data_IF_348324415846
#
_entry.id   IF_348324415846
#
_cell.length_a   1.000
_cell.length_b   1.000
_cell.length_c   1.000
_cell.angle_alpha   90.00
_cell.angle_beta   90.00
_cell.angle_gamma   90.00
#
_symmetry.space_group_name_H-M   'P 1'
#
loop_
_entity.id
_entity.type
_entity.pdbx_description
1 polymer ?
#
# COMPACT_ATOMS: atom_id res chain seq x y z
N UNK A 1 -11.29 24.75 -19.41
CA UNK A 1 -11.70 24.23 -18.10
C UNK A 1 -12.62 23.33 -18.23
N UNK A 2 -11.85 21.61 -18.43
CA UNK A 2 -12.71 20.15 -18.56
C UNK A 2 -13.14 19.80 -17.02
N UNK A 3 -14.27 20.08 -16.75
CA UNK A 3 -15.04 19.39 -15.96
C UNK A 3 -14.92 17.93 -15.59
N UNK A 4 -13.99 17.64 -15.00
CA UNK A 4 -13.87 16.31 -14.10
C UNK A 4 -14.89 15.99 -13.78
N UNK A 5 -15.84 15.38 -14.28
CA UNK A 5 -17.06 14.50 -13.36
C UNK A 5 -16.20 13.24 -12.72
N UNK A 6 -16.31 13.59 -11.90
CA UNK A 6 -15.88 12.66 -10.79
C UNK A 6 -16.27 11.06 -10.87
N UNK A 7 -15.73 10.16 -11.36
CA UNK A 7 -15.89 8.98 -11.92
C UNK A 7 -16.69 8.49 -10.33
N UNK A 8 -18.20 7.93 -10.56
CA UNK A 8 -18.79 7.91 -9.35
C UNK A 8 -18.84 6.14 -9.02
N UNK A 9 -18.19 5.56 -9.72
CA UNK A 9 -17.64 4.19 -9.46
C UNK A 9 -16.45 3.62 -9.44
N UNK A 10 -15.88 2.87 -8.54
CA UNK A 10 -14.74 2.78 -8.79
C UNK A 10 -14.39 1.85 -10.10
N UNK A 11 -13.00 2.22 -10.85
CA UNK A 11 -12.77 0.96 -11.66
C UNK A 11 -11.45 0.04 -10.92
N UNK A 12 -11.79 -1.22 -11.33
CA UNK A 12 -10.74 -2.61 -10.79
C UNK A 12 -10.07 -2.89 -12.11
N UNK A 13 -8.52 -3.56 -11.90
CA UNK A 13 -8.44 -4.49 -12.24
C UNK A 13 -7.90 -5.70 -11.67
N UNK A 14 -8.44 -6.57 -12.95
CA UNK A 14 -8.25 -7.94 -12.36
C UNK A 14 -6.44 -8.75 -12.98
N UNK A 15 -6.16 -9.45 -12.01
CA UNK A 15 -5.25 -10.22 -13.09
C UNK A 15 -4.93 -11.48 -12.30
N UNK A 16 -4.51 -12.61 -13.36
CA UNK A 16 -4.49 -14.16 -12.70
C UNK A 16 -2.66 -14.07 -12.24
N UNK A 17 -2.33 -14.20 -11.72
CA UNK A 17 -0.40 -14.43 -11.39
C UNK A 17 -0.57 -15.48 -10.59
N UNK A 18 0.88 -16.06 -10.80
CA UNK A 18 1.62 -16.82 -9.92
C UNK A 18 2.91 -16.50 -9.39
N UNK A 19 2.94 -16.25 -8.42
CA UNK A 19 3.80 -15.77 -7.20
C UNK A 19 3.77 -16.15 -6.36
N UNK A 20 5.18 -15.92 -5.66
CA UNK A 20 5.67 -16.07 -4.16
C UNK A 20 5.15 -15.23 -3.24
N UNK A 21 4.05 -15.22 -2.83
CA UNK A 21 3.19 -14.02 -1.93
C UNK A 21 4.64 -13.33 -0.75
N UNK A 22 5.04 -14.35 0.06
CA UNK A 22 6.07 -13.79 1.22
C UNK A 22 7.43 -13.15 0.51
N UNK A 23 7.63 -13.53 -0.84
CA UNK A 23 9.16 -12.56 -1.48
C UNK A 23 8.23 -11.31 -1.63
N UNK A 24 6.97 -11.01 -2.39
CA UNK A 24 6.53 -9.62 -3.00
C UNK A 24 6.31 -8.90 -1.68
N UNK A 25 5.27 -9.64 -0.32
CA UNK A 25 5.10 -8.70 0.62
C UNK A 25 6.89 -8.11 1.16
N UNK A 26 8.24 -9.57 1.94
CA UNK A 26 8.85 -8.59 1.78
C UNK A 26 9.80 -7.58 1.07
N UNK A 27 9.40 -7.99 -0.10
CA UNK A 27 10.06 -7.04 -1.02
C UNK A 27 9.23 -5.58 -0.93
N UNK A 28 8.17 -5.47 -0.59
CA UNK A 28 7.42 -4.03 -0.78
C UNK A 28 7.62 -3.38 1.02
N UNK A 29 8.07 -4.31 2.33
CA UNK A 29 8.52 -3.97 2.93
C UNK A 29 9.51 -3.15 3.31
N UNK A 30 10.27 -4.00 2.48
CA UNK A 30 11.95 -3.33 2.60
C UNK A 30 12.03 -1.92 1.43
N UNK A 31 11.06 -1.93 0.43
CA UNK A 31 11.12 -0.68 -0.31
C UNK A 31 10.48 0.54 0.41
N UNK A 32 9.77 0.22 1.37
CA UNK A 32 8.72 1.21 2.74
C UNK A 32 10.13 1.62 3.39
N UNK A 33 11.05 0.46 3.77
CA UNK A 33 12.33 0.98 5.12
C UNK A 33 13.27 1.35 3.77
N UNK A 34 13.20 1.41 2.66
CA UNK A 34 14.38 2.55 1.95
C UNK A 34 13.94 3.67 1.57
N UNK A 35 12.88 3.75 1.52
CA UNK A 35 11.80 5.23 0.95
C UNK A 35 12.20 5.92 2.52
N UNK A 36 12.14 5.30 3.44
CA UNK A 36 11.96 5.96 5.20
C UNK A 36 12.96 6.19 5.35
N UNK A 37 13.99 7.55 4.73
CA UNK A 37 15.66 8.04 5.08
C UNK A 37 15.28 8.00 6.94
N UNK A 38 14.31 8.17 7.44
CA UNK A 38 14.16 8.78 8.50
C UNK A 38 14.46 7.23 9.60
N UNK A 39 14.52 5.92 9.27
CA UNK A 39 14.63 4.92 9.74
C UNK A 39 13.32 4.35 10.42
N UNK A 40 12.34 4.96 10.63
CA UNK A 40 11.29 4.57 11.62
C UNK A 40 10.74 3.11 11.07
N UNK A 41 10.29 3.07 10.06
CA UNK A 41 9.75 1.33 9.44
C UNK A 41 10.83 0.76 10.01
N UNK A 42 12.19 0.33 9.65
CA UNK A 42 12.87 -0.10 10.02
C UNK A 42 13.33 -0.44 11.89
N UNK A 43 12.78 0.29 12.81
CA UNK A 43 13.11 0.54 13.95
C UNK A 43 11.89 0.03 14.34
N UNK A 44 10.58 0.00 13.75
CA UNK A 44 9.23 -0.66 14.21
C UNK A 44 9.28 -2.39 14.63
N UNK A 45 8.92 -3.00 15.87
CA UNK A 45 9.05 -3.89 16.05
C UNK A 45 8.89 -5.09 15.25
N UNK A 46 9.48 -6.05 15.41
CA UNK A 46 9.81 -7.38 14.06
C UNK A 46 9.96 -6.95 12.82
N UNK A 47 9.96 -5.94 12.51
CA UNK A 47 10.03 -5.30 10.76
C UNK A 47 11.84 -5.93 10.44
N UNK A 48 12.83 -5.55 11.00
CA UNK A 48 14.14 -5.81 10.95
C UNK A 48 14.13 -7.76 10.93
N UNK A 49 13.87 -8.07 12.28
CA UNK A 49 13.88 -9.67 12.15
C UNK A 49 12.93 -10.81 11.15
N UNK A 50 11.89 -9.90 10.66
CA UNK A 50 11.10 -10.47 9.55
C UNK A 50 11.60 -10.33 8.24
N UNK A 51 12.96 -9.09 8.16
CA UNK A 51 13.07 -8.93 6.58
C UNK A 51 14.30 -9.53 6.53
N UNK A 52 14.88 -9.74 7.70
CA UNK A 52 16.39 -10.34 7.75
C UNK A 52 16.27 -11.99 8.07
N UNK A 53 15.21 -12.76 8.19
CA UNK A 53 14.94 -13.82 8.05
C UNK A 53 13.83 -14.25 6.68
N UNK A 54 14.72 -15.10 5.78
CA UNK A 54 13.66 -15.35 5.16
C UNK A 54 12.96 -16.30 5.38
N UNK A 55 12.57 -17.03 6.39
CA UNK A 55 11.80 -17.97 6.55
C UNK A 55 10.92 -17.59 8.03
N UNK A 56 11.45 -16.58 8.30
CA UNK A 56 9.86 -15.86 9.30
C UNK A 56 8.87 -15.35 8.60
N UNK A 57 7.71 -16.02 8.56
CA UNK A 57 6.28 -15.55 8.81
C UNK A 57 5.78 -14.99 9.57
N UNK A 58 6.80 -14.35 10.88
CA UNK A 58 5.83 -13.63 12.20
C UNK A 58 6.47 -12.17 11.30
N UNK A 59 4.71 -11.81 10.95
CA UNK A 59 4.79 -10.59 10.27
C UNK A 59 4.41 -9.33 11.26
N UNK A 60 5.36 -7.95 11.22
CA UNK A 60 5.30 -7.32 12.21
C UNK A 60 3.39 -6.82 12.45
N UNK A 61 3.35 -6.71 13.96
CA UNK A 61 2.19 -6.46 14.26
C UNK A 61 2.02 -5.07 13.95
N UNK A 62 0.73 -4.62 13.83
CA UNK A 62 0.18 -3.24 13.53
C UNK A 62 0.66 -2.44 12.12
N UNK A 63 1.01 -3.53 11.10
CA UNK A 63 1.31 -2.74 10.28
C UNK A 63 0.66 -3.93 9.13
N UNK A 64 0.06 -2.99 8.50
CA UNK A 64 -0.65 -3.34 7.05
C UNK A 64 -0.18 -2.56 5.68
N UNK A 65 -0.33 -3.53 4.53
CA UNK A 65 0.14 -2.90 3.55
C UNK A 65 -0.71 -3.56 2.82
N UNK A 66 -1.14 -2.31 1.46
CA UNK A 66 -2.09 -2.45 0.47
C UNK A 66 -1.29 -2.24 -0.74
N UNK A 67 -2.55 -2.48 -1.92
CA UNK A 67 -2.54 -2.63 -2.99
C UNK A 67 -3.19 -1.47 -3.45
N UNK A 68 -2.99 -1.01 -4.47
CA UNK A 68 -3.81 -0.64 -5.69
C UNK A 68 -3.01 -0.28 -7.17
N UNK A 69 -4.20 -0.40 -8.17
CA UNK A 69 -3.60 -0.10 -9.77
C UNK A 69 -3.57 1.55 -9.98
N UNK A 70 -2.34 1.72 -10.94
CA UNK A 70 -2.44 3.31 -11.25
C UNK A 70 -1.51 3.64 -12.77
N UNK A 71 -2.19 4.28 -13.26
CA UNK A 71 -1.11 4.45 -15.00
C UNK A 71 -0.66 6.07 -14.98
N UNK A 72 -0.32 6.04 -13.09
CA UNK A 72 0.12 7.92 -13.26
C UNK A 72 2.03 8.00 -13.37
N UNK A 73 2.30 9.36 -14.38
CA UNK A 73 3.78 9.48 -14.76
C UNK A 73 4.22 9.21 -13.56
N UNK A 74 4.00 9.94 -12.29
CA UNK A 74 4.62 10.80 -11.16
C UNK A 74 4.66 9.30 -10.54
N UNK A 75 5.66 9.75 -9.70
CA UNK A 75 6.02 8.46 -8.74
C UNK A 75 5.93 9.52 -7.19
N UNK A 76 5.48 8.28 -6.42
CA UNK A 76 5.13 8.68 -4.94
C UNK A 76 6.70 8.08 -4.24
N UNK A 77 7.78 8.59 -3.44
CA UNK A 77 8.34 7.27 -2.91
C UNK A 77 7.98 8.38 -1.73
N UNK A 78 7.31 8.13 -0.75
CA UNK A 78 6.96 8.96 0.51
C UNK A 78 6.83 8.21 1.52
N UNK A 79 8.49 8.29 2.21
CA UNK A 79 9.05 7.65 3.48
C UNK A 79 7.68 7.43 4.63
N UNK A 80 8.37 7.57 5.77
CA UNK A 80 7.44 7.65 6.61
C UNK A 80 6.55 8.34 7.32
N UNK A 81 5.30 9.14 7.55
CA UNK A 81 4.48 10.24 7.50
C UNK A 81 3.74 10.10 8.83
N UNK A 82 3.29 11.51 9.42
CA UNK A 82 2.10 10.98 10.58
C UNK A 82 1.64 12.27 9.71
N UNK A 83 0.15 11.84 9.23
CA UNK A 83 -0.93 12.91 8.92
C UNK A 83 -1.97 12.70 9.40
N UNK A 84 -2.65 14.06 9.45
CA UNK A 84 -4.07 14.12 10.01
C UNK A 84 -4.97 13.98 8.73
N UNK A 85 -5.82 12.70 9.70
CA UNK A 85 -6.99 12.50 8.68
C UNK A 85 -8.40 13.07 9.34
N UNK A 86 -9.42 13.65 9.19
CA UNK A 86 -10.66 14.28 9.83
C UNK A 86 -11.49 12.80 10.83
N UNK A 87 -11.39 12.30 9.81
CA UNK A 87 -12.44 10.37 10.29
C UNK A 87 -11.54 10.06 11.49
N UNK A 88 -10.09 9.74 11.51
CA UNK A 88 -9.31 8.81 12.18
C UNK A 88 -8.12 9.46 12.85
N UNK A 89 -8.37 10.95 12.98
CA UNK A 89 -6.89 11.66 13.81
C UNK A 89 -5.72 11.21 13.13
N UNK A 90 -5.13 11.33 14.25
CA UNK A 90 -3.36 11.10 13.57
C UNK A 90 -3.27 9.75 12.98
N UNK A 91 -2.49 10.03 11.71
CA UNK A 91 -2.46 8.28 10.41
C UNK A 91 -0.73 8.09 10.45
N UNK A 92 -0.71 7.12 10.72
CA UNK A 92 1.02 7.09 10.09
C UNK A 92 1.24 6.01 8.96
N UNK A 93 1.62 6.59 7.71
CA UNK A 93 1.44 6.08 6.49
C UNK A 93 2.37 6.20 5.73
N UNK A 94 2.85 5.61 4.66
CA UNK A 94 3.80 5.62 3.47
C UNK A 94 3.48 5.09 2.69
N UNK A 95 3.49 5.92 1.10
CA UNK A 95 3.41 5.51 0.24
C UNK A 95 3.89 5.53 -1.05
N UNK A 96 4.49 4.54 -1.81
CA UNK A 96 5.33 4.32 -3.12
C UNK A 96 4.33 4.10 -4.32
N UNK A 97 4.38 4.80 -5.30
CA UNK A 97 3.40 4.71 -6.61
C UNK A 97 4.22 4.83 -7.91
N UNK A 98 4.43 3.41 -8.34
CA UNK A 98 5.00 3.60 -9.62
C UNK A 98 4.34 2.76 -10.49
N UNK A 99 4.07 3.02 -12.12
CA UNK A 99 3.39 2.00 -13.01
C UNK A 99 3.67 0.62 -13.10
N UNK A 100 2.68 -0.41 -12.91
CA UNK A 100 1.80 -0.13 -13.04
C UNK A 100 0.84 -0.25 -11.35
N UNK A 101 1.44 -0.39 -10.46
CA UNK A 101 1.22 -0.42 -8.91
C UNK A 101 1.39 0.38 -8.29
N UNK A 102 0.74 1.07 -7.12
CA UNK A 102 0.88 1.86 -6.10
C UNK A 102 0.91 0.55 -5.16
N UNK A 103 2.28 0.96 -3.70
CA UNK A 103 1.41 0.37 -2.44
C UNK A 103 1.29 1.22 -1.09
N UNK A 104 0.53 0.99 -0.42
CA UNK A 104 0.21 2.07 0.95
C UNK A 104 0.67 0.87 1.68
N UNK A 105 1.10 1.69 2.95
CA UNK A 105 1.88 0.88 4.12
C UNK A 105 0.91 1.77 5.21
N UNK A 106 0.63 1.45 6.34
CA UNK A 106 0.08 1.78 7.36
C UNK A 106 0.36 1.12 8.82
N UNK A 107 0.75 2.08 9.44
CA UNK A 107 1.03 1.62 11.02
C UNK A 107 -0.06 1.51 12.33
N UNK A 108 -0.49 0.67 12.84
CA UNK A 108 -1.94 1.13 14.03
C UNK A 108 -3.11 2.06 13.38
N UNK A 109 -3.19 2.33 12.01
CA UNK A 109 -3.67 3.68 11.26
C UNK A 109 -4.49 2.63 9.75
N UNK A 110 -5.95 3.32 9.78
CA UNK A 110 -6.55 2.51 9.00
C UNK A 110 -5.98 3.38 7.42
N UNK A 111 -6.04 2.70 6.34
CA UNK A 111 -5.69 3.48 4.89
C UNK A 111 -6.55 4.48 4.78
N UNK A 112 -6.09 5.66 3.58
CA UNK A 112 -6.82 6.70 3.40
C UNK A 112 -7.88 6.03 2.54
N UNK A 113 -8.16 4.77 2.22
CA UNK A 113 -9.19 4.65 0.82
C UNK A 113 -9.40 3.27 0.97
N UNK A 114 -10.29 2.26 1.62
CA UNK A 114 -10.87 1.14 1.89
C UNK A 114 -11.67 0.61 0.50
N UNK A 115 -10.94 1.42 -0.93
CA UNK A 115 -10.93 0.29 -2.16
C UNK A 115 -9.75 -0.26 -2.26
N UNK A 116 -8.53 0.03 -1.76
CA UNK A 116 -7.18 -0.38 -1.45
C UNK A 116 -6.97 -1.76 -1.36
N UNK A 117 -6.38 -3.00 -2.04
CA UNK A 117 -6.68 -4.44 -1.94
C UNK A 117 -5.27 -4.80 -0.51
N UNK A 118 -5.84 -4.93 0.60
CA UNK A 118 -5.43 -5.47 1.92
C UNK A 118 -4.37 -6.85 1.23
N UNK A 119 -2.76 -6.69 1.23
CA UNK A 119 -2.12 -7.76 1.09
C UNK A 119 -1.27 -8.37 1.92
N UNK A 120 -1.69 -7.40 3.45
CA UNK A 120 -1.06 -8.45 4.15
C UNK A 120 -0.89 -9.32 4.38
N UNK A 121 -1.67 -10.54 3.94
CA UNK A 121 -2.14 -11.76 3.94
C UNK A 121 -1.23 -12.12 3.37
N UNK A 122 -0.16 -11.91 2.32
CA UNK A 122 0.92 -12.80 1.68
C UNK A 122 1.73 -13.12 2.74
N UNK A 123 2.04 -12.60 3.55
CA UNK A 123 3.02 -12.98 4.80
C UNK A 123 2.56 -14.52 5.48
N UNK A 124 1.55 -14.95 5.46
CA UNK A 124 0.66 -16.69 5.48
C UNK A 124 1.23 -17.37 4.92
N UNK A 125 1.67 -17.31 3.38
CA UNK A 125 2.03 -18.36 2.83
C UNK A 125 3.74 -18.03 2.81
N UNK A 126 4.31 -19.65 2.96
CA UNK A 126 5.63 -19.55 3.32
C UNK A 126 6.62 -19.05 1.64
N UNK A 127 7.68 -18.85 2.09
CA UNK A 127 8.75 -18.14 1.21
C UNK A 127 8.47 -18.81 0.01
N UNK A 128 8.88 -20.12 -0.46
CA UNK A 128 9.42 -20.95 -0.99
C UNK A 128 8.09 -21.31 -2.14
N UNK A 129 6.94 -21.22 -1.32
CA UNK A 129 5.37 -22.37 -2.01
C UNK A 129 4.89 -20.70 -3.08
N UNK A 130 5.09 -21.24 -4.32
CA UNK A 130 4.45 -20.68 -5.39
C UNK A 130 3.01 -21.16 -5.37
N UNK A 131 1.82 -19.88 -5.62
CA UNK A 131 0.46 -19.96 -5.71
C UNK A 131 0.03 -19.61 -6.85
N UNK A 132 -1.15 -19.28 -7.60
CA UNK A 132 -1.78 -19.13 -8.39
C UNK A 132 -3.04 -18.53 -7.98
N UNK A 133 -3.09 -17.30 -8.07
CA UNK A 133 -4.12 -16.00 -7.29
C UNK A 133 -4.27 -15.10 -8.00
N UNK A 134 -6.02 -14.69 -7.94
CA UNK A 134 -6.53 -13.20 -8.05
C UNK A 134 -6.16 -12.42 -7.99
N UNK A 135 -5.91 -11.26 -8.08
CA UNK A 135 -5.64 -9.94 -7.40
C UNK A 135 -6.50 -9.04 -8.18
N UNK A 136 -7.37 -8.80 -7.33
CA UNK A 136 -8.30 -7.25 -7.67
C UNK A 136 -7.61 -6.34 -6.86
N UNK A 137 -7.37 -5.13 -7.74
CA UNK A 137 -7.08 -3.76 -6.76
C UNK A 137 -7.47 -2.93 -7.75
N UNK A 138 -8.18 -1.61 -6.61
CA UNK A 138 -8.55 -0.74 -7.32
C UNK A 138 -8.10 0.06 -7.90
N UNK A 139 -8.44 0.72 -9.22
CA UNK A 139 -7.45 2.19 -9.90
C UNK A 139 -7.76 3.21 -9.42
N UNK A 140 -6.53 3.92 -8.75
CA UNK A 140 -6.50 5.22 -8.02
C UNK A 140 -5.55 6.10 -8.64
N UNK A 141 -6.03 7.41 -9.76
CA UNK A 141 -5.43 8.10 -9.93
C UNK A 141 -4.28 9.22 -9.43
N UNK A 142 -3.37 8.80 -9.53
CA UNK A 142 -2.33 9.81 -8.75
C UNK A 142 -1.98 11.08 -9.53
N UNK A 143 -1.94 12.16 -8.89
CA UNK A 143 -2.30 13.74 -9.62
C UNK A 143 -1.30 14.68 -9.31
N UNK A 144 -1.00 14.25 -7.95
CA UNK A 144 -0.42 14.96 -7.22
C UNK A 144 0.72 14.39 -5.91
N UNK A 145 1.34 15.19 -4.96
CA UNK A 145 2.69 14.70 -4.42
C UNK A 145 1.60 14.59 -2.67
N UNK A 146 0.34 14.33 -2.79
CA UNK A 146 0.08 14.43 -1.31
C UNK A 146 -0.62 13.20 -1.06
N UNK A 147 0.18 12.75 0.21
CA UNK A 147 0.38 11.06 0.16
C UNK A 147 -1.50 10.70 0.44
N UNK A 148 -2.10 9.64 0.42
CA UNK A 148 -3.65 8.77 -0.32
C UNK A 148 -4.70 10.34 -0.60
N UNK A 149 -4.10 10.60 -0.94
CA UNK A 149 -4.82 11.51 -2.34
C UNK A 149 -5.01 10.66 -3.99
N UNK A 150 -6.34 10.73 -4.06
CA UNK A 150 -6.51 10.03 -5.27
C UNK A 150 -7.19 10.91 -6.35
N UNK A 151 -7.34 11.59 -7.42
CA UNK A 151 -8.21 12.46 -8.45
C UNK A 151 -9.78 11.55 -8.44
N UNK A 152 -9.40 10.18 -9.10
CA UNK A 152 -10.74 9.57 -9.15
C UNK A 152 -11.76 9.18 -8.35
N UNK A 153 -11.05 9.54 -7.04
CA UNK A 153 -11.95 8.51 -5.97
C UNK A 153 -12.18 9.70 -4.94
N UNK A 154 -13.20 9.96 -4.13
CA UNK A 154 -13.69 11.03 -3.26
C UNK A 154 -13.14 10.93 -2.29
N UNK A 155 -12.28 11.22 -1.32
CA UNK A 155 -12.04 10.78 -0.34
C UNK A 155 -13.86 11.20 0.91
N UNK A 156 -13.96 9.91 1.13
CA UNK A 156 -15.25 9.63 1.25
C UNK A 156 -15.58 10.04 2.93
N UNK A 157 -16.39 11.48 2.74
CA UNK A 157 -16.88 12.04 3.30
C UNK A 157 -17.50 12.94 2.83
N UNK A 158 -18.60 12.31 2.14
CA UNK A 158 -20.17 13.51 1.92
C UNK A 158 -20.91 12.38 2.17
N UNK A 159 -21.81 12.13 2.92
CA UNK A 159 -23.02 12.06 2.96
C UNK A 159 -23.64 13.49 3.64
#
# INVERSE_FOLDING_TARGET
MANLKANTHPQYFQGDFAIKPQNVIKQILLMFTVADSSGVISNLPGVREYLLDRRSMKFPEGIRIYAYSNASVQKRMIGYCVVYDPRYGFCRWSEINFRPFGYFFTYQSPPPNNLMADITGFSLVSYDREVSLKLKTAYLNVENMVIGHYSNVKFVDEE
#
